data_IF_218651046053
#
_entry.id   IF_218651046053
#
_cell.length_a   1.000
_cell.length_b   1.000
_cell.length_c   1.000
_cell.angle_alpha   90.00
_cell.angle_beta   90.00
_cell.angle_gamma   90.00
#
_symmetry.space_group_name_H-M   'P 1'
#
loop_
_entity.id
_entity.type
_entity.pdbx_description
1 polymer ?
#
# COMPACT_ATOMS: atom_id res chain seq x y z
N UNK A 1 13.42 10.18 -32.12
CA UNK A 1 12.87 9.51 -30.66
C UNK A 1 13.04 7.98 -30.72
N UNK A 2 11.92 7.96 -31.32
CA UNK A 2 11.97 5.98 -31.31
C UNK A 2 13.02 5.27 -31.85
N UNK A 3 13.55 5.57 -32.73
CA UNK A 3 14.77 5.17 -33.12
C UNK A 3 16.30 5.25 -31.44
N UNK A 4 16.63 6.19 -31.00
CA UNK A 4 17.15 6.47 -30.15
C UNK A 4 16.79 5.65 -28.91
N UNK A 5 15.04 5.17 -28.44
CA UNK A 5 14.87 4.48 -27.35
C UNK A 5 15.32 2.65 -28.08
N UNK A 6 15.53 2.72 -29.30
CA UNK A 6 15.74 1.32 -29.33
C UNK A 6 17.13 0.91 -29.08
N UNK A 7 18.23 2.17 -29.96
CA UNK A 7 19.59 2.07 -29.32
C UNK A 7 20.21 2.03 -27.60
N UNK A 8 19.44 2.30 -27.20
CA UNK A 8 19.29 2.76 -25.38
C UNK A 8 18.84 1.06 -25.12
N UNK A 9 17.98 0.52 -25.15
CA UNK A 9 17.50 -0.97 -24.83
C UNK A 9 18.82 -1.33 -26.04
N UNK A 10 19.28 -2.02 -26.93
CA UNK A 10 20.26 -2.80 -27.20
C UNK A 10 21.82 -2.82 -26.38
N UNK A 11 21.69 -1.23 -25.39
CA UNK A 11 22.88 -1.19 -24.33
C UNK A 11 22.97 -1.80 -22.94
N UNK A 12 21.48 -2.59 -23.16
CA UNK A 12 21.14 -2.59 -21.56
C UNK A 12 21.97 -4.60 -21.32
N UNK A 13 22.60 -4.43 -20.31
CA UNK A 13 22.81 -5.60 -19.49
C UNK A 13 21.90 -6.23 -19.78
N UNK A 14 22.18 -7.72 -20.44
CA UNK A 14 21.21 -9.12 -20.59
C UNK A 14 20.23 -9.29 -19.16
N UNK A 15 19.47 -9.21 -19.12
CA UNK A 15 18.45 -9.06 -17.75
C UNK A 15 17.68 -7.93 -17.33
N UNK A 16 18.20 -6.69 -17.89
CA UNK A 16 17.70 -5.53 -17.64
C UNK A 16 16.37 -5.74 -17.87
N UNK A 17 15.79 -5.69 -18.73
CA UNK A 17 14.19 -6.15 -19.09
C UNK A 17 13.56 -7.57 -18.29
N UNK A 18 14.11 -8.18 -17.83
CA UNK A 18 13.58 -8.94 -16.25
C UNK A 18 13.27 -8.46 -15.10
N UNK A 19 14.61 -7.99 -14.74
CA UNK A 19 14.52 -6.89 -13.51
C UNK A 19 13.58 -6.11 -13.24
N UNK A 20 13.97 -5.07 -14.82
CA UNK A 20 12.53 -4.14 -14.98
C UNK A 20 11.40 -4.57 -15.05
N UNK A 21 10.70 -5.39 -15.61
CA UNK A 21 9.45 -6.18 -15.76
C UNK A 21 9.29 -6.81 -14.10
N UNK A 22 10.14 -7.35 -13.23
CA UNK A 22 9.99 -7.82 -11.72
C UNK A 22 9.58 -6.64 -10.83
N UNK A 23 10.19 -5.52 -11.38
CA UNK A 23 10.05 -4.08 -10.15
C UNK A 23 8.55 -3.75 -10.49
N UNK A 24 8.44 -3.60 -11.78
CA UNK A 24 7.04 -3.02 -12.25
C UNK A 24 5.93 -3.89 -11.88
N UNK A 25 5.77 -5.10 -11.79
CA UNK A 25 4.75 -6.59 -11.36
C UNK A 25 5.10 -6.38 -9.89
N UNK A 26 6.31 -6.77 -9.16
CA UNK A 26 5.95 -7.10 -7.69
C UNK A 26 5.57 -5.84 -7.21
N UNK A 27 6.41 -4.49 -7.63
CA UNK A 27 6.04 -3.14 -7.44
C UNK A 27 4.29 -3.37 -6.93
N UNK A 28 4.07 -3.19 -8.03
CA UNK A 28 2.11 -3.04 -8.15
C UNK A 28 1.56 -3.91 -7.38
N UNK A 29 1.96 -5.42 -7.52
CA UNK A 29 1.13 -6.52 -6.55
C UNK A 29 1.49 -6.36 -5.22
N UNK A 30 2.64 -5.42 -4.83
CA UNK A 30 2.67 -5.11 -3.19
C UNK A 30 1.75 -3.93 -3.30
N UNK A 31 1.71 -2.85 -3.78
CA UNK A 31 0.83 -1.73 -3.79
C UNK A 31 -0.71 -2.01 -3.76
N UNK A 32 -1.18 -3.04 -4.62
CA UNK A 32 -2.25 -3.42 -5.29
C UNK A 32 -2.88 -4.17 -3.35
N UNK A 33 -1.51 -4.94 -3.38
CA UNK A 33 -1.99 -6.15 -2.34
C UNK A 33 -1.80 -5.08 -0.59
N UNK A 34 -1.72 -3.98 -0.56
CA UNK A 34 -1.94 -3.38 0.67
C UNK A 34 -3.13 -2.65 0.37
N UNK A 35 -3.75 -2.14 -0.53
CA UNK A 35 -5.10 -1.59 -0.70
C UNK A 35 -6.18 -2.65 -1.00
N UNK A 36 -5.73 -3.83 -0.86
CA UNK A 36 -6.97 -4.73 -0.99
C UNK A 36 -7.12 -5.21 0.16
N UNK A 37 -6.19 -5.45 1.59
CA UNK A 37 -6.25 -5.92 2.59
C UNK A 37 -6.50 -4.53 3.39
N UNK A 38 -6.51 -3.35 2.84
CA UNK A 38 -7.28 -2.19 3.71
C UNK A 38 -8.69 -1.93 3.48
N UNK A 39 -8.76 -2.38 1.73
CA UNK A 39 -10.43 -2.40 1.67
C UNK A 39 -10.90 -3.30 2.57
N UNK A 40 -10.69 -4.81 2.97
CA UNK A 40 -10.84 -5.42 4.18
C UNK A 40 -11.09 -4.89 5.15
N UNK A 41 -9.86 -4.36 5.76
CA UNK A 41 -10.07 -3.48 6.87
C UNK A 41 -11.30 -2.89 7.47
N UNK A 42 -11.10 -1.88 5.98
CA UNK A 42 -12.18 -0.54 5.88
C UNK A 42 -13.71 -1.44 6.19
N UNK A 43 -14.19 -3.02 5.55
CA UNK A 43 -15.55 -3.52 5.11
C UNK A 43 -15.44 -4.13 6.69
N UNK A 44 -14.60 -4.51 7.39
CA UNK A 44 -14.43 -4.95 8.99
C UNK A 44 -14.73 -4.03 9.59
N UNK A 45 -14.65 -2.85 10.03
CA UNK A 45 -14.52 -1.95 10.39
C UNK A 45 -16.06 -1.37 10.08
N UNK A 46 -16.68 -1.64 9.29
CA UNK A 46 -17.65 -0.54 8.75
C UNK A 46 -19.21 -1.36 9.57
N UNK A 47 -18.63 -2.93 9.19
CA UNK A 47 -19.68 -4.27 9.98
C UNK A 47 -19.25 -4.06 11.65
N UNK A 48 -18.43 -4.13 12.05
CA UNK A 48 -18.52 -3.90 13.61
C UNK A 48 -18.88 -2.70 14.10
N UNK A 49 -18.83 -1.71 13.42
CA UNK A 49 -19.09 0.16 13.86
C UNK A 49 -20.76 0.37 13.12
N UNK A 50 -21.59 -0.77 12.75
CA UNK A 50 -22.51 -0.27 11.85
C UNK A 50 -23.75 0.24 12.73
N UNK A 51 -23.91 -0.44 14.06
CA UNK A 51 -24.74 0.77 14.86
C UNK A 51 -24.56 2.14 15.32
N UNK A 52 -23.10 2.75 15.29
CA UNK A 52 -22.32 4.22 15.59
C UNK A 52 -23.05 4.64 14.07
N UNK A 53 -22.48 4.15 12.89
CA UNK A 53 -22.73 4.49 12.01
C UNK A 53 -24.56 5.07 11.27
N UNK A 54 -25.24 3.64 11.66
CA UNK A 54 -26.54 3.99 11.78
C UNK A 54 -27.49 5.56 12.91
N UNK A 55 -27.01 5.05 14.40
CA UNK A 55 -27.40 6.18 14.66
C UNK A 55 -26.75 7.81 14.53
N UNK A 56 -25.68 7.70 13.82
CA UNK A 56 -25.39 8.80 13.03
C UNK A 56 -26.43 9.25 12.05
N UNK A 57 -26.15 8.56 11.19
CA UNK A 57 -27.81 8.42 9.90
C UNK A 57 -28.76 9.37 10.77
N UNK A 58 -29.65 8.82 11.76
CA UNK A 58 -30.54 9.30 12.44
C UNK A 58 -30.67 10.45 13.05
N UNK A 59 -29.73 11.08 13.75
CA UNK A 59 -29.48 11.83 14.25
C UNK A 59 -29.75 13.27 13.30
N UNK A 60 -29.12 12.91 11.83
CA UNK A 60 -29.16 14.09 10.75
C UNK A 60 -30.80 14.19 10.28
N UNK A 61 -31.31 13.17 10.48
CA UNK A 61 -32.81 13.69 10.12
C UNK A 61 -33.44 13.77 8.41
N UNK A 62 -32.52 13.12 7.97
CA UNK A 62 -32.26 13.67 6.10
C UNK A 62 -33.48 13.28 5.19
N UNK A 63 -34.48 12.33 5.89
CA UNK A 63 -35.79 11.89 5.68
C UNK A 63 -35.05 10.77 4.07
N UNK A 64 -36.18 10.31 3.67
CA UNK A 64 -35.65 9.08 2.60
C UNK A 64 -34.45 9.92 1.77
N UNK A 65 -34.93 10.86 1.01
CA UNK A 65 -34.47 11.53 -0.28
C UNK A 65 -32.88 11.84 0.26
N UNK A 66 -32.64 12.35 1.32
CA UNK A 66 -31.52 12.67 1.83
C UNK A 66 -30.41 11.66 2.28
N UNK A 67 -31.48 10.40 3.02
CA UNK A 67 -30.74 9.57 3.54
C UNK A 67 -30.30 8.74 2.03
N UNK A 68 -30.37 8.40 0.88
CA UNK A 68 -30.10 7.77 -0.09
C UNK A 68 -29.02 8.80 -0.76
N UNK A 69 -29.13 10.34 -0.69
CA UNK A 69 -28.24 10.96 -1.29
C UNK A 69 -26.91 11.00 -0.28
N UNK A 70 -26.99 11.13 1.02
CA UNK A 70 -25.90 10.41 1.58
C UNK A 70 -25.21 9.61 1.59
N UNK A 71 -25.81 8.18 1.27
CA UNK A 71 -25.64 7.23 1.05
C UNK A 71 -24.37 7.00 -0.28
N UNK A 72 -25.00 7.48 -1.48
CA UNK A 72 -24.57 7.38 -2.25
C UNK A 72 -23.51 8.33 -2.25
N UNK A 73 -23.32 9.33 -1.84
CA UNK A 73 -22.28 9.80 -1.00
C UNK A 73 -20.84 9.09 -0.03
N UNK A 74 -21.45 8.70 0.86
CA UNK A 74 -20.91 7.32 1.21
C UNK A 74 -19.92 6.74 0.63
N UNK A 75 -20.85 5.90 -0.51
CA UNK A 75 -20.40 4.90 -1.19
C UNK A 75 -19.44 5.64 -2.31
N UNK A 76 -19.36 6.69 -2.80
CA UNK A 76 -18.01 7.69 -3.64
C UNK A 76 -17.02 7.92 -2.99
N UNK A 77 -16.90 8.03 -1.41
CA UNK A 77 -15.82 8.35 -0.10
C UNK A 77 -15.63 7.31 -0.02
N UNK A 78 -15.71 5.69 -0.29
CA UNK A 78 -15.09 4.34 0.29
C UNK A 78 -13.85 4.42 -0.35
N UNK A 79 -13.48 4.84 -2.07
CA UNK A 79 -11.85 4.99 -2.47
C UNK A 79 -11.42 5.45 -1.74
N UNK A 80 -11.52 6.96 -1.26
CA UNK A 80 -10.47 7.67 -0.35
C UNK A 80 -10.68 6.95 0.86
N UNK A 81 -11.54 6.21 1.58
CA UNK A 81 -11.29 5.62 2.89
C UNK A 81 -10.40 4.55 3.02
N UNK A 82 -10.46 3.65 1.92
CA UNK A 82 -9.85 2.30 1.50
C UNK A 82 -7.89 3.19 1.45
N UNK A 83 -7.99 4.30 0.98
CA UNK A 83 -6.55 4.94 0.63
C UNK A 83 -5.96 5.47 1.82
N UNK A 84 -7.16 5.92 2.71
CA UNK A 84 -6.56 6.27 4.24
C UNK A 84 -6.35 5.25 5.27
N UNK A 85 -7.12 4.17 5.22
CA UNK A 85 -6.67 2.85 5.96
C UNK A 85 -5.33 2.34 5.23
N UNK A 86 -4.94 2.50 4.08
CA UNK A 86 -3.73 2.16 3.33
C UNK A 86 -2.70 2.72 3.76
N UNK A 87 -2.77 4.64 3.99
CA UNK A 87 -2.03 5.11 4.68
C UNK A 87 -1.26 4.63 6.32
N UNK A 88 -2.41 4.37 6.74
CA UNK A 88 -2.29 4.02 8.17
C UNK A 88 -1.97 2.66 8.72
N UNK A 89 -2.16 1.71 7.72
CA UNK A 89 -1.19 0.38 7.34
C UNK A 89 0.12 0.64 6.95
N UNK A 90 0.46 2.15 6.42
CA UNK A 90 2.10 1.85 6.20
C UNK A 90 3.14 3.42 6.90
N UNK A 91 1.62 3.57 8.07
CA UNK A 91 2.23 4.11 9.14
C UNK A 91 1.91 5.97 9.21
N UNK A 92 1.78 6.65 8.10
CA UNK A 92 2.14 7.95 8.39
C UNK A 92 0.65 8.13 8.44
N UNK A 93 0.01 7.74 8.29
CA UNK A 93 -1.72 7.48 8.45
C UNK A 93 -1.94 9.04 7.22
N UNK A 94 -3.04 9.74 7.74
CA UNK A 94 -3.77 10.77 7.18
C UNK A 94 -4.23 11.86 8.38
N UNK A 95 -4.39 13.57 7.66
CA UNK A 95 -5.20 14.17 8.18
C UNK A 95 -6.70 14.07 8.26
N UNK A 96 -7.65 14.48 8.92
CA UNK A 96 -9.11 15.12 8.86
C UNK A 96 -8.84 16.69 9.73
N UNK A 97 -8.41 17.31 8.69
CA UNK A 97 -8.03 18.66 8.49
C UNK A 97 -7.03 19.06 9.45
N UNK A 98 -6.22 20.26 8.94
CA UNK A 98 -5.05 21.08 9.39
C UNK A 98 -4.79 20.66 11.12
N UNK A 99 -3.95 20.55 11.27
CA UNK A 99 -3.24 20.45 12.50
C UNK A 99 -3.91 18.59 13.22
N UNK A 100 -4.34 18.43 12.24
CA UNK A 100 -4.89 16.80 12.97
C UNK A 100 -3.91 15.53 11.97
N UNK A 101 -3.63 14.16 13.10
CA UNK A 101 -2.88 13.20 12.31
C UNK A 101 -3.59 12.22 12.81
N UNK A 102 -3.98 10.99 12.21
CA UNK A 102 -4.55 9.66 12.39
C UNK A 102 -3.74 8.67 12.31
N UNK A 103 -3.02 8.00 12.74
CA UNK A 103 -1.95 6.92 12.18
C UNK A 103 -1.75 6.11 13.49
N UNK A 104 -1.40 5.02 12.78
CA UNK A 104 -1.01 3.54 14.26
C UNK A 104 -0.09 3.86 15.83
N UNK A 105 0.99 5.42 14.96
CA UNK A 105 2.22 5.60 16.39
C UNK A 105 1.25 6.79 16.74
N UNK A 106 0.12 7.42 17.24
CA UNK A 106 -0.47 8.43 17.68
C UNK A 106 -1.56 8.69 16.90
N UNK A 107 -2.32 9.28 17.77
CA UNK A 107 -3.86 10.08 17.09
C UNK A 107 -4.18 11.08 17.57
N UNK A 108 -3.88 12.23 17.27
CA UNK A 108 -4.10 13.73 17.14
C UNK A 108 -5.11 14.38 16.05
N UNK A 109 -6.48 14.37 17.14
CA UNK A 109 -7.77 15.00 16.03
C UNK A 109 -8.17 16.09 17.03
N UNK A 110 -8.82 17.16 16.03
CA UNK A 110 -9.75 18.26 16.13
C UNK A 110 -11.58 17.73 15.84
N UNK A 111 -11.89 18.70 16.23
CA UNK A 111 -13.69 18.30 15.70
C UNK A 111 -13.88 17.33 14.94
N UNK A 112 -14.54 16.40 15.02
CA UNK A 112 -14.76 15.68 13.37
C UNK A 112 -15.77 15.88 13.03
N UNK A 113 -16.14 16.26 11.89
CA UNK A 113 -17.39 16.13 10.97
C UNK A 113 -18.28 15.30 11.48
N UNK A 114 -19.66 15.40 11.43
CA UNK A 114 -20.44 14.28 11.60
C UNK A 114 -21.19 13.80 10.63
N UNK A 115 -20.37 13.42 9.85
CA UNK A 115 -20.56 12.64 8.46
C UNK A 115 -20.20 11.16 9.41
N UNK A 116 -21.13 10.12 9.07
CA UNK A 116 -21.50 8.98 9.92
C UNK A 116 -20.54 7.86 9.53
N UNK A 117 -19.80 7.99 8.63
CA UNK A 117 -18.97 6.47 7.94
C UNK A 117 -17.59 7.33 9.00
N UNK A 118 -17.08 8.30 9.14
CA UNK A 118 -16.19 8.79 10.41
C UNK A 118 -16.08 8.36 11.54
N UNK A 119 -17.94 7.71 11.85
CA UNK A 119 -17.53 7.56 13.15
C UNK A 119 -16.63 5.88 13.29
N UNK A 120 -16.44 5.27 12.49
CA UNK A 120 -15.26 4.13 12.13
C UNK A 120 -14.37 4.29 12.42
N UNK A 121 -13.28 5.71 12.81
CA UNK A 121 -12.04 6.03 13.13
C UNK A 121 -11.60 5.49 14.17
N UNK A 122 -10.49 5.01 14.47
CA UNK A 122 -9.95 4.38 15.60
C UNK A 122 -10.05 5.98 16.73
N UNK A 123 -10.92 5.41 17.93
CA UNK A 123 -11.06 7.12 19.21
C UNK A 123 -10.07 6.31 19.89
N UNK A 124 -9.06 6.90 20.58
CA UNK A 124 -8.31 6.22 21.27
C UNK A 124 -6.70 5.87 20.58
N UNK A 125 -5.62 5.42 21.60
CA UNK A 125 -4.66 4.25 21.97
C UNK A 125 -5.46 3.04 21.33
N UNK A 126 -4.57 2.27 20.01
CA UNK A 126 -5.25 0.74 19.51
C UNK A 126 -3.86 0.40 19.80
N UNK A 127 -3.94 -0.78 21.11
CA UNK A 127 -2.36 -1.66 21.36
C UNK A 127 -2.01 -2.02 20.39
N UNK A 128 -2.88 -2.86 19.43
CA UNK A 128 -2.57 -3.53 18.54
C UNK A 128 -1.89 -3.27 17.16
N UNK A 129 -2.27 -1.75 17.32
CA UNK A 129 -2.30 -0.84 16.11
C UNK A 129 -0.91 -0.59 14.84
N UNK A 130 0.51 -1.34 15.89
CA UNK A 130 1.33 -1.56 15.16
C UNK A 130 1.33 -2.70 14.71
N UNK A 131 0.72 -3.44 14.70
CA UNK A 131 0.38 -4.74 13.51
C UNK A 131 0.40 -4.27 12.13
N UNK A 132 -0.61 -3.43 12.02
CA UNK A 132 -0.88 -3.15 10.71
C UNK A 132 0.78 -2.44 10.05
N UNK A 133 1.36 -2.01 10.21
CA UNK A 133 2.99 -1.60 9.64
C UNK A 133 3.51 -2.62 9.34
N UNK A 134 3.17 -4.04 10.02
CA UNK A 134 3.74 -5.44 8.83
C UNK A 134 3.07 -5.88 7.73
N UNK A 135 1.95 -5.04 7.79
CA UNK A 135 1.12 -5.67 6.45
C UNK A 135 1.73 -5.18 4.95
N UNK A 136 2.34 -3.98 4.71
CA UNK A 136 2.95 -3.47 3.69
C UNK A 136 4.62 -4.49 3.90
N UNK A 137 5.04 -4.92 4.54
CA UNK A 137 6.06 -5.60 4.73
C UNK A 137 6.01 -7.39 4.31
N UNK A 138 4.94 -8.18 4.99
CA UNK A 138 4.57 -9.55 4.90
C UNK A 138 3.96 -9.34 3.15
N UNK A 139 3.35 -8.67 2.66
CA UNK A 139 2.63 -8.51 1.20
C UNK A 139 3.84 -8.51 0.02
N UNK A 140 4.66 -7.15 0.41
CA UNK A 140 5.74 -7.01 -0.59
C UNK A 140 7.02 -8.32 -0.44
N UNK A 141 7.50 -8.99 0.93
CA UNK A 141 8.01 -9.99 0.92
C UNK A 141 7.79 -11.22 0.02
N UNK A 142 5.93 -11.24 0.58
CA UNK A 142 5.77 -12.85 -0.20
C UNK A 142 5.85 -12.18 -1.36
N UNK A 143 5.44 -10.68 -2.05
CA UNK A 143 5.40 -10.79 -3.85
C UNK A 143 6.95 -10.84 -4.34
N UNK A 144 7.96 -10.71 -3.84
CA UNK A 144 8.88 -10.75 -4.29
C UNK A 144 9.66 -11.91 -3.95
N UNK A 145 9.82 -12.68 -3.02
CA UNK A 145 9.96 -14.65 -3.13
C UNK A 145 9.25 -14.95 -4.48
N UNK A 146 7.73 -14.80 -4.59
CA UNK A 146 6.99 -14.80 -5.34
C UNK A 146 8.12 -14.81 -7.06
N UNK A 147 8.36 -13.92 -7.10
CA UNK A 147 9.05 -12.96 -8.53
C UNK A 147 10.16 -13.06 -8.41
N UNK A 148 10.84 -13.48 -7.17
CA UNK A 148 12.49 -13.71 -7.68
C UNK A 148 13.19 -15.32 -8.52
N UNK A 149 12.33 -15.89 -8.50
CA UNK A 149 12.84 -17.33 -9.75
C UNK A 149 13.14 -16.46 -11.26
N UNK A 150 12.37 -15.29 -11.27
CA UNK A 150 12.30 -14.48 -12.44
C UNK A 150 14.02 -13.87 -12.82
N UNK A 151 14.15 -13.09 -11.82
CA UNK A 151 15.85 -12.98 -11.41
C UNK A 151 16.94 -13.69 -11.28
N UNK A 152 16.51 -14.85 -10.58
CA UNK A 152 17.46 -15.68 -10.54
C UNK A 152 17.96 -17.07 -11.93
N UNK A 153 17.42 -16.67 -12.75
CA UNK A 153 17.51 -17.00 -14.22
C UNK A 153 18.14 -16.47 -14.98
N UNK A 154 18.57 -15.02 -14.88
CA UNK A 154 19.28 -14.48 -15.17
C UNK A 154 20.98 -15.14 -15.58
N UNK A 155 21.07 -15.41 -16.63
CA UNK A 155 22.92 -16.13 -16.81
C UNK A 155 24.08 -15.27 -16.26
N UNK A 156 24.18 -14.64 -15.06
CA UNK A 156 24.97 -14.33 -14.44
C UNK A 156 25.92 -15.66 -13.35
N UNK A 157 27.28 -15.79 -13.09
CA UNK A 157 27.75 -16.40 -11.61
C UNK A 157 26.67 -16.22 -10.52
N UNK A 158 26.67 -16.70 -9.83
CA UNK A 158 25.81 -16.94 -8.48
C UNK A 158 26.61 -15.39 -7.27
N UNK A 159 27.89 -15.49 -7.72
CA UNK A 159 28.90 -14.42 -6.50
C UNK A 159 28.22 -12.97 -7.14
N UNK A 160 27.88 -13.21 -8.66
CA UNK A 160 27.69 -11.61 -8.76
C UNK A 160 25.96 -11.48 -9.31
N UNK A 161 25.32 -12.46 -8.43
CA UNK A 161 24.10 -12.39 -9.09
C UNK A 161 23.33 -11.19 -7.61
N UNK A 162 23.69 -10.91 -6.50
CA UNK A 162 23.19 -10.06 -5.06
C UNK A 162 22.71 -8.80 -6.19
N UNK A 163 23.68 -7.88 -6.93
CA UNK A 163 22.94 -6.85 -7.63
C UNK A 163 21.57 -6.67 -8.03
N UNK A 164 21.39 -7.92 -8.95
CA UNK A 164 20.38 -7.92 -9.44
C UNK A 164 18.99 -7.83 -8.61
N UNK A 165 19.44 -8.74 -7.26
CA UNK A 165 18.14 -9.22 -6.20
C UNK A 165 18.03 -7.83 -5.66
N UNK A 166 18.91 -6.72 -5.29
CA UNK A 166 18.96 -5.72 -4.79
C UNK A 166 18.04 -4.67 -5.85
N UNK A 167 18.41 -4.56 -7.20
CA UNK A 167 17.67 -3.39 -8.26
C UNK A 167 16.80 -3.62 -7.91
N UNK A 168 16.23 -5.13 -8.23
CA UNK A 168 14.61 -5.90 -8.56
C UNK A 168 14.11 -5.26 -6.94
N UNK A 169 14.22 -5.37 -6.32
CA UNK A 169 14.11 -4.91 -4.69
C UNK A 169 13.50 -3.92 -4.15
N UNK A 170 14.59 -3.09 -4.70
CA UNK A 170 14.27 -1.73 -4.95
C UNK A 170 13.37 -1.10 -5.46
N UNK A 171 13.73 -1.81 -6.93
CA UNK A 171 12.66 -1.13 -8.10
C UNK A 171 11.22 -1.44 -7.59
N UNK A 172 10.82 -2.54 -7.23
CA UNK A 172 9.66 -2.94 -6.68
C UNK A 172 9.06 -2.05 -5.29
N UNK A 173 10.07 -1.56 -4.75
CA UNK A 173 9.75 -0.61 -3.45
C UNK A 173 9.26 1.01 -4.32
N UNK A 174 10.41 1.21 -5.17
CA UNK A 174 9.88 2.68 -5.91
C UNK A 174 8.86 2.58 -6.85
N UNK A 175 8.57 1.66 -7.85
CA UNK A 175 7.20 1.44 -7.93
C UNK A 175 5.68 1.07 -7.09
N UNK A 176 5.82 0.58 -5.85
CA UNK A 176 4.99 0.55 -5.22
C UNK A 176 4.84 1.76 -4.73
N UNK A 177 5.46 2.64 -3.99
CA UNK A 177 5.57 3.65 -3.31
C UNK A 177 5.02 4.68 -4.26
N UNK A 178 5.40 4.66 -5.41
CA UNK A 178 5.15 5.45 -6.72
C UNK A 178 3.30 5.61 -6.91
N UNK A 179 3.14 4.35 -7.11
CA UNK A 179 1.53 3.85 -7.18
C UNK A 179 1.10 4.16 -5.80
N UNK A 180 1.27 3.70 -4.31
CA UNK A 180 0.55 4.23 -3.68
C UNK A 180 0.47 5.98 -3.06
N UNK A 181 1.69 6.69 -3.70
CA UNK A 181 1.62 7.86 -3.19
C UNK A 181 0.66 8.49 -3.73
N UNK A 182 0.81 8.28 -5.89
CA UNK A 182 -0.19 9.16 -6.73
C UNK A 182 -1.85 8.37 -6.11
N UNK A 183 -1.83 7.50 -5.95
CA UNK A 183 -3.55 7.41 -5.01
C UNK A 183 -3.76 7.76 -3.57
N UNK A 184 -2.73 8.46 -2.83
CA UNK A 184 -2.67 8.95 -1.64
C UNK A 184 -3.24 10.81 -2.00
N UNK A 185 -2.46 11.33 -3.43
CA UNK A 185 -2.70 12.77 -3.80
C UNK A 185 -4.50 12.58 -4.26
N UNK A 186 -4.99 11.32 -5.28
CA UNK A 186 -6.32 11.35 -6.07
C UNK A 186 -7.03 11.20 -4.49
N UNK A 187 -6.50 10.62 -3.23
CA UNK A 187 -7.36 10.47 -2.02
C UNK A 187 -7.75 11.38 -1.08
N UNK A 188 -6.90 12.47 -1.58
CA UNK A 188 -6.83 13.53 -0.69
C UNK A 188 -7.07 14.89 -1.38
N UNK A 189 -7.25 15.87 -0.51
CA UNK A 189 -7.71 17.53 -0.79
C UNK A 189 -8.37 18.65 0.43
N UNK A 190 -9.20 19.10 -0.52
CA UNK A 190 -9.77 20.26 0.57
C UNK A 190 -11.38 19.85 0.83
N UNK A 191 -11.92 19.56 1.90
CA UNK A 191 -13.43 18.92 2.04
C UNK A 191 -13.98 20.29 2.47
N UNK A 192 -13.28 21.15 2.89
CA UNK A 192 -14.08 22.69 3.02
C UNK A 192 -12.70 23.91 3.38
N UNK A 193 -13.88 25.40 3.63
CA UNK A 193 -12.24 26.11 4.23
C UNK A 193 -11.97 26.08 5.43
N UNK A 194 -11.18 26.61 5.98
CA UNK A 194 -10.47 26.88 7.17
C UNK A 194 -9.72 25.32 7.76
N UNK A 195 -10.04 24.87 8.41
CA UNK A 195 -9.19 23.61 9.15
C UNK A 195 -9.70 22.50 8.46
N UNK A 196 -10.79 22.35 7.59
CA UNK A 196 -10.83 21.09 6.40
C UNK A 196 -10.30 21.24 4.89
N UNK A 197 -9.20 22.57 5.11
CA UNK A 197 -8.23 22.68 3.78
C UNK A 197 -7.36 21.12 3.22
N UNK A 198 -7.19 21.04 4.49
CA UNK A 198 -6.14 19.51 4.33
C UNK A 198 -6.61 18.57 5.12
N UNK A 199 -7.50 17.15 4.05
CA UNK A 199 -8.05 16.27 4.44
C UNK A 199 -7.14 15.20 3.14
N UNK A 200 -6.75 13.66 4.24
CA UNK A 200 -6.22 12.91 3.51
C UNK A 200 -4.80 12.74 3.81
N UNK A 201 -3.88 11.56 3.20
CA UNK A 201 -2.88 11.46 3.27
C UNK A 201 -1.50 12.31 2.75
N UNK A 202 -0.12 12.10 3.47
CA UNK A 202 0.36 12.95 2.98
C UNK A 202 1.43 11.98 2.00
N UNK A 203 1.00 12.74 0.87
CA UNK A 203 1.66 11.83 -0.39
C UNK A 203 3.39 11.80 -0.23
N UNK A 204 3.51 12.64 0.27
CA UNK A 204 5.60 12.72 0.34
C UNK A 204 5.98 11.97 1.30
N UNK A 205 5.09 11.68 2.65
CA UNK A 205 5.57 10.70 3.51
C UNK A 205 5.29 9.76 3.20
N UNK A 206 4.03 9.10 2.26
CA UNK A 206 3.95 7.49 1.63
C UNK A 206 4.73 7.59 0.92
N UNK A 207 5.17 8.18 -0.16
CA UNK A 207 6.36 7.62 -0.94
C UNK A 207 7.62 7.05 -0.06
N UNK A 208 8.04 8.47 0.87
CA UNK A 208 9.15 8.03 1.39
C UNK A 208 8.84 6.56 2.47
N UNK A 209 8.00 6.41 3.31
CA UNK A 209 7.89 5.13 4.23
C UNK A 209 7.74 4.05 3.38
N UNK A 210 6.31 4.14 1.97
CA UNK A 210 6.19 2.63 1.11
C UNK A 210 7.17 2.11 0.92
N UNK A 211 8.41 3.54 -0.04
CA UNK A 211 9.54 3.10 0.05
C UNK A 211 10.72 2.00 0.14
N UNK A 212 10.65 2.91 1.37
CA UNK A 212 11.71 1.85 2.42
C UNK A 212 10.98 0.59 3.22
N UNK A 213 9.67 0.51 3.08
CA UNK A 213 9.17 -0.52 3.76
C UNK A 213 9.11 -1.56 2.47
N UNK A 214 8.41 -1.50 1.16
CA UNK A 214 7.97 -2.21 0.51
C UNK A 214 9.41 -2.83 0.12
N UNK A 215 10.75 -1.63 -0.16
CA UNK A 215 11.87 -1.97 -0.98
C UNK A 215 12.72 -2.84 0.08
N UNK A 216 13.04 -2.52 1.85
CA UNK A 216 13.63 -3.29 2.26
C UNK A 216 13.14 -4.85 2.29
N UNK A 217 11.76 -5.10 2.45
CA UNK A 217 10.99 -6.31 2.73
C UNK A 217 11.01 -7.21 0.90
N UNK A 218 11.06 -6.35 0.23
CA UNK A 218 11.35 -6.88 -1.53
C UNK A 218 12.51 -7.09 -1.59
N UNK A 219 14.06 -6.17 -1.05
CA UNK A 219 15.09 -7.20 -1.43
C UNK A 219 15.50 -8.29 -0.02
N UNK A 220 14.81 -8.30 1.03
CA UNK A 220 14.96 -9.55 2.07
C UNK A 220 14.22 -10.70 1.21
N UNK A 221 13.15 -10.85 0.61
CA UNK A 221 12.23 -11.50 -0.17
C UNK A 221 13.18 -11.86 -1.20
N UNK A 222 13.87 -11.13 -1.95
CA UNK A 222 14.68 -11.64 -3.01
C UNK A 222 15.74 -12.80 -3.02
N UNK A 223 16.30 -12.11 -2.00
CA UNK A 223 17.49 -12.50 -1.37
C UNK A 223 17.40 -14.56 -0.39
N UNK A 224 16.00 -14.09 0.63
CA UNK A 224 15.52 -15.94 1.01
C UNK A 224 15.56 -16.44 -0.47
N UNK A 225 14.44 -16.16 -1.08
CA UNK A 225 14.25 -17.30 -2.39
C UNK A 225 15.48 -17.79 -3.05
N UNK A 226 16.42 -17.12 -3.45
CA UNK A 226 17.60 -16.58 -3.92
C UNK A 226 18.41 -17.51 -3.23
N UNK A 227 18.55 -17.72 -2.32
CA UNK A 227 19.20 -19.02 -0.89
C UNK A 227 18.42 -20.40 -0.79
N UNK A 228 17.16 -20.32 -0.84
CA UNK A 228 16.37 -21.66 -1.03
C UNK A 228 16.36 -22.36 -2.56
N UNK A 229 16.66 -21.84 -3.58
CA UNK A 229 16.42 -22.39 -4.73
C UNK A 229 17.23 -23.82 -5.16
N UNK A 230 18.36 -23.70 -4.57
CA UNK A 230 19.08 -24.84 -5.19
C UNK A 230 18.68 -26.33 -3.97
N UNK A 231 18.15 -25.86 -2.83
CA UNK A 231 17.28 -26.96 -2.17
C UNK A 231 16.60 -27.94 -2.41
N UNK A 232 15.23 -26.84 -2.83
CA UNK A 232 14.05 -27.46 -3.59
C UNK A 232 14.66 -28.03 -5.14
N UNK A 233 15.32 -27.77 -5.70
CA UNK A 233 15.94 -29.01 -6.88
C UNK A 233 16.38 -29.91 -6.75
N UNK A 234 17.19 -30.03 -5.51
CA UNK A 234 17.44 -31.53 -5.00
C UNK A 234 16.92 -33.12 -4.88
N UNK A 235 15.48 -32.63 -4.81
CA UNK A 235 14.54 -33.40 -4.39
C UNK A 235 13.67 -34.18 -5.84
N UNK A 236 14.19 -34.78 -7.08
CA UNK A 236 13.94 -35.84 -7.54
C UNK A 236 13.95 -37.38 -7.79
N UNK A 237 15.08 -37.89 -7.03
CA UNK A 237 15.71 -39.43 -7.26
C UNK A 237 16.07 -39.78 -5.94
N UNK A 238 14.38 -39.44 -4.86
CA UNK A 238 14.80 -39.87 -3.52
C UNK A 238 13.92 -41.64 -4.15
N UNK A 239 13.14 -41.71 -4.77
CA UNK A 239 12.10 -43.10 -4.74
C UNK A 239 12.78 -44.22 -5.71
N UNK A 240 13.42 -44.78 -5.54
CA UNK A 240 13.63 -46.31 -6.13
C UNK A 240 13.44 -47.13 -5.36
#
# INVERSE_FOLDING_TARGET
>A
AIRSARDAFDRLPEGAASVAATAVRGGAAAAFGVVAISAVVVAVLLGLQYATVITLYETLQTGIVGGVALTLAQIALLPNLVMWAASWLIGPGFALGTGSSISPLGTTVGPIPSVPVLGVLPQGAFDLGYLGILVPVVVSFVAAVALSPRVARIPEPEARRWPWFLVAGLGMGLVGAIVLALLAILSGGAAGPGRLADVGPGAGWILLVAFLEIGVASVAGMFVSGLMAPLVRRNPEGRG
#
